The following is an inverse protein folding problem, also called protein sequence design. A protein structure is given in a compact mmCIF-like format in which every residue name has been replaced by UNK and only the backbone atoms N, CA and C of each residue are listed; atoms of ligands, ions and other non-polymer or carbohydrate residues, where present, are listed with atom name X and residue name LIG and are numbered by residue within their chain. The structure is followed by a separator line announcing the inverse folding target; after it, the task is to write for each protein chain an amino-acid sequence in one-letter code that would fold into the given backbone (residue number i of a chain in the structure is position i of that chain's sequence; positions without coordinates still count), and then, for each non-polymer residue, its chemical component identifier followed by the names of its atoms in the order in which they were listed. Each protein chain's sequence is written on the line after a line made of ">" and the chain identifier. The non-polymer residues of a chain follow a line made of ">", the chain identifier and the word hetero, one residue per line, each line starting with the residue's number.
data_IF_741668711996
#
_entry.id   IF_741668711996
#
_cell.length_a   1.000
_cell.length_b   1.000
_cell.length_c   1.000
_cell.angle_alpha   90.00
_cell.angle_beta   90.00
_cell.angle_gamma   90.00
#
_symmetry.space_group_name_H-M   'P 1'
#
loop_
_entity.id
_entity.type
_entity.pdbx_description
1 polymer ?
#
# COMPACT_ATOMS: atom_id res chain seq x y z
N UNK A 1 14.31 27.58 -26.44
CA UNK A 1 13.16 27.63 -27.10
C UNK A 1 12.85 25.92 -26.56
N UNK A 2 11.77 25.56 -25.88
CA UNK A 2 11.32 24.73 -25.29
C UNK A 2 10.39 24.57 -24.31
N UNK A 3 9.08 25.63 -23.86
CA UNK A 3 8.60 25.46 -23.26
C UNK A 3 7.13 25.41 -23.97
N UNK A 4 6.92 24.42 -24.34
CA UNK A 4 5.17 24.14 -25.06
C UNK A 4 4.92 23.36 -24.03
N UNK A 5 5.97 21.68 -23.61
CA UNK A 5 5.56 20.54 -22.77
C UNK A 5 4.31 21.28 -21.36
N UNK A 6 4.23 22.67 -20.70
CA UNK A 6 3.78 23.63 -19.89
C UNK A 6 3.27 24.39 -20.16
N UNK A 7 2.44 24.40 -20.84
CA UNK A 7 1.24 25.79 -21.28
C UNK A 7 -0.02 25.28 -20.80
N UNK A 8 -0.84 25.64 -19.87
CA UNK A 8 -1.95 25.44 -19.39
C UNK A 8 -1.76 24.59 -17.87
N UNK A 9 -1.10 25.06 -17.11
CA UNK A 9 -1.02 24.87 -15.57
C UNK A 9 -1.27 25.46 -15.04
N UNK A 10 -1.69 25.21 -13.67
CA UNK A 10 -2.26 25.95 -12.86
C UNK A 10 -0.93 26.79 -12.13
N UNK A 11 -0.75 27.98 -11.89
CA UNK A 11 0.47 28.48 -11.20
C UNK A 11 1.27 27.78 -9.95
N UNK A 12 0.46 27.87 -9.12
CA UNK A 12 0.73 26.43 -7.79
C UNK A 12 1.18 25.46 -8.37
N UNK A 13 0.65 24.62 -9.01
CA UNK A 13 1.18 23.24 -10.08
C UNK A 13 2.72 23.84 -10.62
N UNK A 14 2.73 24.57 -11.17
CA UNK A 14 3.99 25.14 -11.39
C UNK A 14 4.98 25.68 -10.77
N UNK A 15 4.50 26.14 -9.72
CA UNK A 15 5.55 26.27 -7.84
C UNK A 15 5.74 24.87 -8.17
N UNK A 16 5.11 23.60 -7.49
CA UNK A 16 5.66 22.32 -7.02
C UNK A 16 6.01 21.73 -8.01
N UNK A 17 6.00 21.87 -9.31
CA UNK A 17 7.48 21.05 -10.69
C UNK A 17 8.58 21.97 -10.72
N UNK A 18 8.40 23.38 -10.01
CA UNK A 18 10.30 23.64 -10.75
C UNK A 18 10.63 23.46 -8.87
N UNK A 19 10.22 23.33 -8.10
CA UNK A 19 10.61 22.08 -6.77
C UNK A 19 10.87 21.21 -6.72
N UNK A 20 10.35 20.56 -7.52
CA UNK A 20 10.83 19.54 -7.52
C UNK A 20 11.92 18.88 -8.77
N UNK A 21 11.41 19.74 -9.87
CA UNK A 21 12.73 19.91 -10.92
C UNK A 21 14.49 20.20 -10.20
N UNK A 22 14.19 20.80 -8.64
CA UNK A 22 15.75 20.84 -8.53
C UNK A 22 16.04 19.99 -7.47
N UNK A 23 15.06 19.44 -7.10
CA UNK A 23 15.07 18.14 -5.76
C UNK A 23 15.52 16.97 -6.46
N UNK A 24 14.79 16.91 -7.57
CA UNK A 24 15.22 15.18 -8.38
C UNK A 24 16.10 15.76 -9.05
N UNK A 25 17.18 16.64 -9.58
CA UNK A 25 18.28 17.31 -10.27
C UNK A 25 18.12 17.14 -11.67
N UNK A 26 16.94 17.53 -12.33
CA UNK A 26 16.82 17.38 -13.54
C UNK A 26 17.10 18.72 -14.14
N UNK A 27 17.64 18.78 -15.28
CA UNK A 27 18.23 19.66 -15.84
C UNK A 27 16.84 20.33 -17.17
N UNK A 28 16.18 19.14 -17.56
CA UNK A 28 15.18 19.71 -18.53
C UNK A 28 13.30 19.19 -18.10
N UNK A 29 12.59 20.02 -18.66
CA UNK A 29 11.22 19.37 -17.78
C UNK A 29 10.87 18.10 -18.56
N UNK A 30 11.40 17.55 -19.38
CA UNK A 30 10.93 16.93 -20.47
C UNK A 30 11.41 15.52 -19.11
N UNK A 31 12.74 15.57 -18.68
CA UNK A 31 13.12 14.31 -17.75
C UNK A 31 12.57 14.57 -16.42
N UNK A 32 12.04 15.44 -16.15
CA UNK A 32 11.00 15.64 -14.48
C UNK A 32 9.72 14.75 -14.77
N UNK A 33 9.02 14.84 -15.98
CA UNK A 33 8.12 14.17 -16.58
C UNK A 33 8.34 12.72 -16.51
N UNK A 34 9.78 12.60 -17.03
CA UNK A 34 9.72 11.23 -17.38
C UNK A 34 10.13 10.33 -16.24
N UNK A 35 10.67 10.87 -14.92
CA UNK A 35 10.94 10.43 -13.88
C UNK A 35 9.31 10.27 -13.10
N UNK A 36 8.47 11.41 -13.54
CA UNK A 36 6.98 11.60 -12.35
C UNK A 36 6.02 10.20 -13.49
N UNK A 37 6.71 10.02 -14.84
CA UNK A 37 5.83 8.92 -14.95
C UNK A 37 6.57 7.32 -14.69
N UNK A 38 7.69 7.41 -14.27
CA UNK A 38 8.58 6.06 -13.88
C UNK A 38 7.87 5.81 -12.34
N UNK A 39 7.73 7.39 -11.69
CA UNK A 39 7.22 6.43 -10.31
C UNK A 39 5.73 6.66 -9.98
N UNK A 40 5.17 6.76 -11.17
CA UNK A 40 3.26 6.52 -10.94
C UNK A 40 3.18 5.35 -11.76
N UNK A 41 3.93 5.06 -12.64
CA UNK A 41 3.94 3.57 -13.36
C UNK A 41 4.18 2.68 -12.23
N UNK A 42 5.25 3.16 -11.10
CA UNK A 42 5.33 2.06 -9.47
C UNK A 42 4.25 1.75 -8.66
N UNK A 43 2.95 2.99 -8.88
CA UNK A 43 2.03 3.41 -7.82
C UNK A 43 0.27 3.11 -8.42
N UNK A 44 0.35 2.68 -9.77
CA UNK A 44 -0.99 2.19 -9.98
C UNK A 44 -1.33 1.04 -9.88
N UNK A 45 -1.70 0.66 -8.18
CA UNK A 45 -2.85 0.07 -7.88
C UNK A 45 -4.15 -0.08 -8.36
N UNK A 46 -4.15 -1.12 -9.31
CA UNK A 46 -5.69 -0.74 -10.31
C UNK A 46 -6.61 -0.52 -8.95
N UNK A 47 -7.56 -0.32 -9.45
CA UNK A 47 -8.69 -0.01 -8.45
C UNK A 47 -9.36 -1.67 -7.97
N UNK A 48 -9.01 -2.56 -9.10
CA UNK A 48 -9.43 -4.03 -8.76
C UNK A 48 -8.24 -4.78 -7.15
N UNK A 49 -6.89 -3.99 -7.82
CA UNK A 49 -6.22 -4.54 -6.39
C UNK A 49 -6.77 -4.23 -4.97
N UNK A 50 -7.27 -2.32 -4.84
CA UNK A 50 -7.31 -1.79 -3.80
C UNK A 50 -8.76 -2.62 -3.43
N UNK A 51 -9.66 -2.99 -4.09
CA UNK A 51 -10.80 -3.54 -4.06
C UNK A 51 -10.43 -4.99 -2.95
N UNK A 52 -9.81 -5.63 -3.96
CA UNK A 52 -9.21 -7.32 -3.44
C UNK A 52 -8.74 -7.04 -1.83
N UNK A 53 -7.87 -5.75 -1.77
CA UNK A 53 -7.05 -5.62 -0.37
C UNK A 53 -8.12 -5.15 0.49
N UNK A 54 -9.31 -4.35 0.22
CA UNK A 54 -10.00 -3.84 0.95
C UNK A 54 -10.69 -5.58 1.43
N UNK A 55 -11.46 -6.51 0.88
CA UNK A 55 -12.06 -7.59 0.96
C UNK A 55 -10.95 -8.07 1.97
N UNK A 56 -9.71 -8.30 1.24
CA UNK A 56 -9.12 -9.34 2.50
C UNK A 56 -8.72 -8.70 3.49
N UNK A 57 -8.65 -7.42 4.28
CA UNK A 57 -9.06 -6.82 4.93
C UNK A 57 -10.24 -7.24 6.43
N UNK A 58 -11.53 -6.90 5.46
CA UNK A 58 -12.61 -7.52 6.34
C UNK A 58 -12.82 -8.65 6.56
N UNK A 59 -12.36 -9.57 5.66
CA UNK A 59 -11.90 -10.84 5.64
C UNK A 59 -11.07 -12.12 7.21
N UNK A 60 -10.39 -11.00 7.07
CA UNK A 60 -9.13 -10.87 8.44
C UNK A 60 -9.74 -10.62 9.90
N UNK A 61 -10.57 -9.58 9.40
CA UNK A 61 -11.11 -9.13 10.55
C UNK A 61 -12.15 -9.85 11.23
N UNK A 62 -12.97 -10.15 10.25
CA UNK A 62 -13.86 -11.74 10.57
C UNK A 62 -13.16 -12.85 11.42
N UNK A 63 -12.43 -13.37 10.40
CA UNK A 63 -11.60 -14.46 11.23
C UNK A 63 -11.24 -13.69 12.47
N UNK A 64 -10.66 -12.90 12.60
CA UNK A 64 -10.45 -12.45 14.00
C UNK A 64 -11.55 -12.59 15.25
N UNK A 65 -12.06 -12.19 14.80
CA UNK A 65 -13.65 -12.64 15.80
C UNK A 65 -13.75 -14.08 15.81
N UNK A 66 -13.85 -14.25 14.83
CA UNK A 66 -14.50 -16.02 14.84
C UNK A 66 -13.37 -17.00 15.90
N UNK A 67 -12.11 -16.80 15.68
CA UNK A 67 -10.75 -17.53 16.85
C UNK A 67 -11.09 -16.53 17.83
N UNK A 68 -11.40 -15.39 17.96
CA UNK A 68 -11.44 -15.06 19.21
C UNK A 68 -12.60 -15.62 20.45
N UNK A 69 -13.70 -15.75 19.82
CA UNK A 69 -15.07 -16.27 19.91
C UNK A 69 -14.50 -17.85 20.67
N UNK A 70 -14.12 -18.80 19.28
CA UNK A 70 -13.58 -20.22 19.44
C UNK A 70 -13.49 -20.14 20.87
N UNK A 71 -11.98 -19.38 21.06
CA UNK A 71 -11.12 -19.68 22.14
C UNK A 71 -12.03 -18.93 23.22
N UNK A 72 -12.58 -18.67 23.26
CA UNK A 72 -13.03 -17.58 24.69
C UNK A 72 -13.77 -18.86 25.92
N UNK A 73 -13.77 -19.70 25.00
CA UNK A 73 -14.41 -21.12 26.41
C UNK A 73 -13.23 -22.26 26.52
N UNK A 74 -13.18 -23.05 26.95
CA UNK A 74 -12.57 -24.27 27.40
C UNK A 74 -12.75 -25.29 26.17
N UNK A 75 -12.14 -25.87 25.22
CA UNK A 75 -10.42 -25.39 26.06
C UNK A 75 -9.85 -24.80 25.37
N UNK A 76 -9.66 -23.26 26.52
CA UNK A 76 -8.44 -22.55 26.11
C UNK A 76 -7.56 -22.83 25.62
N UNK A 77 -6.34 -21.97 24.78
CA UNK A 77 -5.24 -21.53 23.77
C UNK A 77 -4.09 -22.44 24.90
N UNK A 78 -4.11 -22.01 26.12
CA UNK A 78 -3.00 -22.96 26.63
C UNK A 78 -3.19 -24.51 27.12
N UNK A 79 -4.92 -24.50 26.92
CA UNK A 79 -4.91 -26.01 27.36
C UNK A 79 -4.81 -27.00 26.07
N UNK A 80 -5.30 -26.51 24.90
CA UNK A 80 -5.10 -27.08 23.31
C UNK A 80 -3.34 -26.97 23.33
N UNK A 81 -2.54 -25.67 23.85
CA UNK A 81 -0.78 -25.85 23.45
C UNK A 81 -0.45 -27.29 24.37
N UNK A 82 -1.07 -27.85 25.61
CA UNK A 82 -0.63 -28.52 26.45
C UNK A 82 -0.94 -29.96 26.09
N UNK A 83 -2.12 -30.12 24.90
CA UNK A 83 -2.30 -31.07 24.89
C UNK A 83 -1.84 -31.41 23.41
N UNK A 84 -1.56 -30.65 22.81
CA UNK A 84 -0.50 -31.21 21.17
C UNK A 84 0.47 -31.16 21.77
N UNK A 85 1.27 -30.81 23.05
CA UNK A 85 2.71 -31.43 23.23
C UNK A 85 3.06 -32.91 24.23
N UNK A 86 1.40 -33.20 24.41
CA UNK A 86 1.23 -34.63 25.06
C UNK A 86 1.14 -35.86 24.51
N UNK A 87 0.68 -35.19 23.04
CA UNK A 87 0.67 -36.17 21.47
C UNK A 87 1.77 -36.23 21.02
N UNK A 88 2.72 -35.39 21.28
CA UNK A 88 4.06 -35.52 20.86
C UNK A 88 5.21 -35.99 21.92
N UNK A 89 4.95 -36.74 22.65
CA UNK A 89 5.61 -37.44 23.58
C UNK A 89 5.28 -38.87 23.97
N UNK A 90 3.70 -39.35 23.16
CA UNK A 90 3.69 -40.40 22.60
C UNK A 90 3.73 -41.20 21.60
#
# INVERSE_FOLDING_TARGET
>A
MATILIKNVPEDLLKELKRLKVELGCRTWAELLAKLVTSKRTVLLTQEKIDEMKAGVQELLRLRRVVSQKWAGPPTVLEELRRSKRHEQA
#
